data_IF_397637087981
#
_entry.id   IF_397637087981
#
_cell.length_a   1.000
_cell.length_b   1.000
_cell.length_c   1.000
_cell.angle_alpha   90.00
_cell.angle_beta   90.00
_cell.angle_gamma   90.00
#
_symmetry.space_group_name_H-M   'P 1'
#
loop_
_entity.id
_entity.type
_entity.pdbx_description
1 polymer ?
#
# COMPACT_ATOMS: atom_id res chain seq x y z
N UNK A 1 11.17 -11.62 4.07
CA UNK A 1 12.80 -11.85 2.69
C UNK A 1 13.11 -12.90 2.65
N UNK A 2 13.07 -13.68 1.40
CA UNK A 2 13.51 -15.07 1.48
C UNK A 2 14.69 -15.08 0.20
N UNK A 3 15.56 -16.16 -0.10
CA UNK A 3 16.26 -15.89 -1.27
C UNK A 3 16.41 -17.30 -2.35
N UNK A 4 16.96 -17.56 -3.31
CA UNK A 4 17.13 -18.55 -4.44
C UNK A 4 16.76 -19.82 -4.47
N UNK A 5 17.19 -20.46 -2.94
CA UNK A 5 16.76 -21.53 -2.54
C UNK A 5 15.24 -22.08 -1.77
N UNK A 6 14.71 -21.12 -1.94
CA UNK A 6 13.28 -21.00 -1.03
C UNK A 6 12.54 -21.80 -2.17
N UNK A 7 11.82 -22.73 -1.30
CA UNK A 7 10.49 -23.32 -2.23
C UNK A 7 9.58 -22.84 -2.38
N UNK A 8 8.71 -22.99 -3.63
CA UNK A 8 7.38 -22.30 -4.20
C UNK A 8 6.86 -23.17 -4.36
N UNK A 9 5.28 -22.72 -3.83
CA UNK A 9 4.22 -23.98 -3.91
C UNK A 9 3.63 -22.96 -5.03
N UNK A 10 2.57 -24.09 -5.08
CA UNK A 10 1.50 -23.79 -5.11
C UNK A 10 -0.13 -23.45 -4.46
N UNK A 11 -0.78 -22.54 -4.58
CA UNK A 11 -1.72 -22.08 -3.43
C UNK A 11 -3.01 -22.28 -4.64
N UNK A 12 -3.99 -22.71 -3.52
CA UNK A 12 -5.39 -22.56 -4.05
C UNK A 12 -6.19 -20.98 -3.65
N UNK A 13 -6.82 -20.52 -4.70
CA UNK A 13 -7.35 -19.28 -4.41
C UNK A 13 -8.85 -19.17 -4.34
N UNK A 14 -9.27 -18.78 -3.32
CA UNK A 14 -11.00 -18.80 -4.05
C UNK A 14 -11.50 -17.48 -4.63
N UNK A 15 -10.90 -16.27 -5.20
CA UNK A 15 -10.48 -15.52 -5.93
C UNK A 15 -9.72 -15.66 -6.85
N UNK A 16 -9.42 -17.26 -7.32
CA UNK A 16 -8.52 -17.22 -8.63
C UNK A 16 -8.69 -16.68 -10.04
N UNK A 17 -9.83 -16.29 -10.21
CA UNK A 17 -9.92 -15.26 -11.65
C UNK A 17 -9.24 -14.00 -11.33
N UNK A 18 -9.01 -13.75 -10.25
CA UNK A 18 -8.24 -12.03 -9.77
C UNK A 18 -6.94 -12.56 -9.54
N UNK A 19 -6.26 -13.85 -9.40
CA UNK A 19 -5.07 -14.38 -8.82
C UNK A 19 -4.29 -14.18 -9.70
N UNK A 20 -2.83 -14.08 -9.60
CA UNK A 20 -1.75 -14.78 -10.37
C UNK A 20 -1.62 -15.76 -9.41
N UNK A 21 -1.19 -16.51 -11.13
CA UNK A 21 -1.42 -18.91 -10.61
C UNK A 21 0.04 -18.77 -9.59
N UNK A 22 0.89 -18.51 -9.60
CA UNK A 22 2.19 -18.77 -8.52
C UNK A 22 3.34 -19.17 -9.59
N UNK A 23 3.89 -20.05 -8.95
CA UNK A 23 4.61 -20.59 -7.56
C UNK A 23 4.65 -19.16 -6.60
N UNK A 24 4.60 -19.29 -5.56
CA UNK A 24 4.63 -18.79 -4.27
C UNK A 24 5.39 -19.60 -3.23
N UNK A 25 6.58 -18.04 -2.77
CA UNK A 25 7.53 -19.15 -1.96
C UNK A 25 6.80 -18.71 -0.65
N UNK A 26 6.11 -19.71 -0.42
CA UNK A 26 5.05 -19.93 0.79
C UNK A 26 5.16 -20.33 1.51
N UNK A 27 6.00 -21.12 2.46
CA UNK A 27 6.35 -22.01 3.40
C UNK A 27 5.40 -22.06 5.07
N UNK A 28 5.86 -22.70 6.02
CA UNK A 28 5.60 -22.73 7.60
C UNK A 28 6.17 -21.53 8.17
N UNK A 29 7.22 -21.28 7.27
CA UNK A 29 8.52 -20.09 8.00
C UNK A 29 8.11 -18.95 7.80
N UNK A 30 6.94 -18.61 7.24
CA UNK A 30 6.61 -16.89 6.37
C UNK A 30 5.48 -16.31 7.12
N UNK A 31 5.45 -15.78 8.17
CA UNK A 31 4.92 -14.90 8.62
C UNK A 31 3.14 -14.83 8.06
N UNK A 32 1.95 -15.12 9.01
CA UNK A 32 1.22 -15.06 8.37
C UNK A 32 0.22 -13.48 9.61
N UNK A 33 -0.10 -12.78 9.23
CA UNK A 33 -1.18 -11.97 10.01
C UNK A 33 -1.86 -12.31 11.42
N UNK A 34 -2.05 -12.41 11.89
CA UNK A 34 -2.74 -12.42 12.75
C UNK A 34 -4.57 -11.65 12.36
N UNK A 35 -5.53 -12.03 13.10
CA UNK A 35 -6.69 -11.41 12.54
C UNK A 35 -7.15 -12.44 11.62
N UNK A 36 -8.32 -11.72 11.02
CA UNK A 36 -9.24 -12.03 9.65
C UNK A 36 -8.74 -12.05 8.43
N UNK A 37 -7.57 -10.98 8.02
CA UNK A 37 -7.14 -10.61 6.85
C UNK A 37 -6.25 -11.85 6.90
N UNK A 38 -4.84 -11.98 7.67
CA UNK A 38 -4.73 -13.08 7.44
C UNK A 38 -3.64 -13.01 6.09
N UNK A 39 -2.69 -11.56 6.60
CA UNK A 39 -2.25 -11.22 5.24
C UNK A 39 -0.50 -11.93 5.51
N UNK A 40 0.33 -12.22 4.37
CA UNK A 40 1.45 -12.83 4.17
C UNK A 40 2.43 -12.35 2.74
N UNK A 41 3.43 -11.38 3.09
CA UNK A 41 4.03 -10.44 2.13
C UNK A 41 5.42 -11.20 2.42
N UNK A 42 5.72 -11.28 1.04
CA UNK A 42 7.51 -12.17 0.70
C UNK A 42 7.92 -11.38 -0.07
N UNK A 43 8.86 -11.21 0.36
CA UNK A 43 10.29 -10.38 -0.36
C UNK A 43 11.19 -11.48 -1.36
N UNK A 44 11.38 -12.05 -2.46
CA UNK A 44 12.00 -12.11 -3.05
C UNK A 44 13.23 -11.73 -3.84
N UNK A 45 14.17 -11.73 -2.85
CA UNK A 45 15.38 -10.90 -3.35
C UNK A 45 16.73 -11.41 -4.51
N UNK A 46 15.89 -12.81 -4.90
CA UNK A 46 16.92 -13.50 -6.00
C UNK A 46 16.63 -12.85 -7.04
N UNK A 47 14.58 -13.01 -6.99
CA UNK A 47 13.75 -12.77 -8.46
C UNK A 47 13.55 -11.21 -8.24
N UNK A 48 13.78 -10.31 -7.14
CA UNK A 48 13.37 -8.83 -7.58
C UNK A 48 12.07 -9.06 -7.48
N UNK A 49 10.83 -10.00 -6.47
CA UNK A 49 9.70 -10.00 -6.76
C UNK A 49 9.08 -9.68 -5.38
N UNK A 50 7.95 -8.93 -5.28
CA UNK A 50 6.71 -9.17 -4.23
C UNK A 50 5.63 -9.94 -4.39
N UNK A 51 5.38 -10.88 -3.34
CA UNK A 51 4.07 -11.87 -3.44
C UNK A 51 3.42 -11.67 -2.09
N UNK A 52 2.43 -11.35 -2.48
CA UNK A 52 1.29 -10.84 -1.26
C UNK A 52 -0.12 -11.86 -1.29
N UNK A 53 -0.28 -12.70 -0.27
CA UNK A 53 -1.70 -13.25 -0.07
C UNK A 53 -2.73 -12.81 0.83
N UNK A 54 -3.74 -12.47 0.46
CA UNK A 54 -4.92 -12.29 1.73
C UNK A 54 -5.57 -13.45 1.64
N UNK A 55 -6.27 -13.69 2.99
CA UNK A 55 -6.62 -14.80 3.94
C UNK A 55 -5.94 -16.13 4.06
N UNK A 56 -4.44 -15.56 4.23
CA UNK A 56 -3.44 -16.68 3.91
C UNK A 56 -3.75 -18.01 5.00
N UNK A 57 -3.11 -19.25 4.38
CA UNK A 57 -3.48 -20.33 5.54
C UNK A 57 -2.13 -21.15 5.01
N UNK A 58 -1.51 -21.92 6.11
CA UNK A 58 -0.42 -22.72 5.29
C UNK A 58 -0.84 -24.33 4.87
N UNK A 59 -1.69 -24.22 5.94
CA UNK A 59 -2.55 -25.68 5.86
C UNK A 59 -1.46 -27.19 5.66
N UNK A 60 -0.60 -26.89 6.81
CA UNK A 60 0.49 -28.57 6.67
C UNK A 60 0.59 -28.91 5.31
N UNK A 61 1.03 -27.54 4.52
CA UNK A 61 1.49 -28.01 3.32
C UNK A 61 1.03 -27.87 2.07
N UNK A 62 -0.80 -27.71 2.43
CA UNK A 62 -1.75 -27.59 1.36
C UNK A 62 -2.73 -25.85 1.59
N UNK A 63 -1.53 -24.97 0.99
CA UNK A 63 -1.22 -23.89 1.37
C UNK A 63 -2.91 -23.35 0.46
N UNK A 64 -3.43 -22.59 1.35
CA UNK A 64 -5.37 -22.00 0.76
C UNK A 64 -5.28 -20.23 1.07
N UNK A 65 -5.47 -19.28 0.13
CA UNK A 65 -5.57 -17.87 0.06
C UNK A 65 -7.04 -17.41 -0.61
N UNK A 66 -7.52 -16.22 -0.19
CA UNK A 66 -8.42 -15.74 -1.00
C UNK A 66 -8.56 -15.30 -2.33
N UNK A 67 -6.73 -14.42 -2.41
CA UNK A 67 -6.09 -14.01 -3.34
C UNK A 67 -4.50 -13.82 -3.21
N UNK A 68 -3.99 -13.90 -4.50
CA UNK A 68 -2.57 -13.53 -4.41
C UNK A 68 -2.36 -12.68 -5.39
N UNK A 69 -0.87 -11.83 -5.40
CA UNK A 69 -0.30 -11.18 -6.59
C UNK A 69 0.69 -11.27 -6.22
N UNK A 70 1.59 -11.07 -7.31
CA UNK A 70 3.22 -11.18 -7.58
C UNK A 70 3.39 -9.89 -8.39
N UNK A 71 4.08 -8.78 -7.48
CA UNK A 71 4.59 -7.38 -8.18
C UNK A 71 6.37 -7.60 -8.69
N UNK A 72 6.62 -7.66 -9.79
CA UNK A 72 8.12 -7.17 -9.97
C UNK A 72 8.74 -5.90 -9.33
N UNK A 73 9.92 -5.84 -8.27
CA UNK A 73 10.00 -4.81 -7.51
C UNK A 73 11.36 -3.87 -8.34
N UNK A 74 11.75 -4.11 -9.29
CA UNK A 74 12.93 -3.86 -10.55
C UNK A 74 12.30 -4.03 -12.02
N UNK A 75 13.65 -3.19 -12.25
CA UNK A 75 13.52 -2.90 -13.91
C UNK A 75 12.22 -2.40 -14.39
N UNK A 76 12.44 -2.58 -15.66
CA UNK A 76 11.66 -2.04 -16.28
C UNK A 76 9.70 -2.28 -16.02
N UNK A 77 9.28 -3.24 -14.78
CA UNK A 77 8.09 -3.50 -14.82
C UNK A 77 7.55 -3.18 -13.16
N UNK A 78 8.51 -2.53 -12.55
CA UNK A 78 8.44 -2.16 -11.44
C UNK A 78 7.27 -1.59 -10.69
N UNK A 79 7.16 -0.41 -11.77
CA UNK A 79 5.58 0.56 -11.68
C UNK A 79 4.58 -0.52 -12.61
N UNK A 80 4.54 -1.84 -13.02
CA UNK A 80 3.34 -2.08 -13.38
C UNK A 80 2.23 -2.35 -12.86
N UNK A 81 0.93 -1.94 -13.30
CA UNK A 81 -0.34 -2.13 -12.81
C UNK A 81 -0.71 -3.57 -12.83
N UNK A 82 -1.77 -3.79 -11.94
CA UNK A 82 -2.89 -5.60 -12.21
C UNK A 82 -2.96 -5.31 -13.41
N UNK A 83 -3.93 -5.89 -13.70
CA UNK A 83 -4.85 -5.81 -14.70
C UNK A 83 -6.48 -5.32 -14.50
N UNK A 84 -6.77 -4.58 -15.26
CA UNK A 84 -8.00 -3.93 -14.54
C UNK A 84 -9.39 -4.61 -14.40
N UNK A 85 -9.62 -4.31 -13.36
CA UNK A 85 -10.53 -5.27 -12.21
C UNK A 85 -10.07 -6.64 -11.50
N UNK A 86 -8.70 -6.58 -11.48
CA UNK A 86 -8.03 -7.81 -10.83
C UNK A 86 -7.81 -7.38 -9.06
N UNK A 87 -8.31 -7.43 -7.78
CA UNK A 87 -8.15 -7.58 -6.64
C UNK A 87 -6.36 -8.15 -6.45
N UNK A 88 -5.94 -7.98 -5.23
CA UNK A 88 -4.50 -8.37 -4.41
C UNK A 88 -4.52 -8.69 -3.11
N UNK A 89 -3.51 -8.44 -2.90
CA UNK A 89 -4.15 -8.71 -0.83
C UNK A 89 -4.41 -7.80 -0.25
N UNK A 90 -4.50 -6.44 -0.88
CA UNK A 90 -5.02 -5.10 -0.55
C UNK A 90 -6.58 -4.86 -1.64
N UNK A 91 -7.38 -4.81 -1.15
CA UNK A 91 -8.74 -4.33 -1.72
C UNK A 91 -8.51 -3.76 -3.32
N UNK A 92 -7.76 -2.55 -3.06
CA UNK A 92 -7.60 -2.02 -4.81
C UNK A 92 -6.71 -2.22 -5.28
N UNK A 93 -6.25 -3.43 -5.50
CA UNK A 93 -5.39 -4.01 -6.35
C UNK A 93 -3.99 -4.15 -6.69
N UNK A 94 -3.60 -2.92 -5.45
CA UNK A 94 -1.86 -2.58 -5.29
C UNK A 94 -1.00 -3.07 -4.04
N UNK A 95 -0.16 -3.14 -4.32
CA UNK A 95 0.70 -3.84 -3.65
C UNK A 95 0.76 -3.20 -2.13
N UNK A 96 0.44 -4.39 -0.68
CA UNK A 96 0.44 -3.35 0.56
C UNK A 96 2.00 -3.10 0.91
N UNK A 97 3.19 -3.99 0.81
CA UNK A 97 4.46 -3.55 0.89
C UNK A 97 4.73 -2.47 0.68
N UNK A 98 4.99 -2.59 -0.60
CA UNK A 98 4.97 -0.49 -0.96
C UNK A 98 4.46 0.76 -0.61
N UNK A 99 3.23 0.36 -0.28
CA UNK A 99 2.41 1.84 0.35
C UNK A 99 2.76 1.59 2.29
N UNK A 100 3.71 0.47 2.53
CA UNK A 100 3.91 0.54 4.00
C UNK A 100 4.88 1.54 5.07
N UNK A 101 4.50 1.88 5.67
CA UNK A 101 5.60 2.71 6.33
C UNK A 101 7.00 2.19 6.72
N UNK A 102 8.07 2.28 6.58
CA UNK A 102 9.57 1.52 6.99
C UNK A 102 10.25 2.42 8.00
N UNK A 103 10.87 1.47 8.98
CA UNK A 103 11.34 2.09 10.21
C UNK A 103 12.72 3.12 9.35
N UNK A 104 13.39 1.81 8.62
CA UNK A 104 14.71 2.34 8.02
C UNK A 104 14.49 3.79 7.50
N UNK A 105 13.38 3.77 6.41
CA UNK A 105 13.10 5.00 5.73
C UNK A 105 12.73 6.33 6.62
N UNK A 106 12.07 6.00 7.32
CA UNK A 106 12.12 7.51 8.21
C UNK A 106 13.53 7.47 9.28
N UNK A 107 14.01 6.31 9.92
CA UNK A 107 15.33 6.73 10.45
C UNK A 107 16.34 7.18 9.24
N UNK A 108 16.42 6.86 7.86
CA UNK A 108 16.97 7.74 6.77
C UNK A 108 16.55 8.84 6.62
N UNK A 109 15.55 9.33 6.94
CA UNK A 109 15.19 10.63 7.05
C UNK A 109 14.36 11.34 5.67
N UNK A 110 13.78 10.27 5.07
CA UNK A 110 12.83 10.30 4.03
C UNK A 110 12.42 9.27 3.71
N UNK A 111 10.95 9.28 3.21
CA UNK A 111 10.04 8.75 2.90
C UNK A 111 9.41 9.18 1.40
N UNK A 112 9.35 8.16 0.43
CA UNK A 112 9.74 8.43 -0.92
C UNK A 112 8.85 7.81 -2.34
N UNK A 113 7.40 7.45 -0.74
CA UNK A 113 6.52 6.76 -1.57
C UNK A 113 5.39 7.60 -0.93
N UNK A 114 4.10 6.96 -1.89
CA UNK A 114 2.64 7.51 -1.39
C UNK A 114 2.41 6.06 0.12
N UNK A 115 1.99 6.50 0.70
CA UNK A 115 0.65 5.74 2.39
C UNK A 115 -0.39 4.79 1.88
N UNK A 116 -0.52 3.53 1.83
CA UNK A 116 -1.33 3.16 2.27
C UNK A 116 -2.46 3.12 3.49
N UNK A 117 -3.64 3.13 3.27
CA UNK A 117 -4.70 3.91 4.30
C UNK A 117 -6.07 3.10 3.40
N UNK A 118 -6.35 2.80 5.17
CA UNK A 118 -7.92 2.21 4.85
C UNK A 118 -9.30 3.20 5.14
N UNK A 119 -10.26 2.97 5.03
CA UNK A 119 -11.54 3.44 4.97
C UNK A 119 -12.40 3.00 5.60
N UNK A 120 -13.52 3.35 6.22
CA UNK A 120 -14.60 2.69 6.79
C UNK A 120 -15.83 2.61 5.87
N UNK A 121 -15.69 2.54 4.31
CA UNK A 121 -16.30 2.33 3.61
C UNK A 121 -15.79 2.62 2.21
N UNK A 122 -16.22 2.46 1.15
CA UNK A 122 -15.21 2.43 -0.41
C UNK A 122 -16.77 2.64 -1.42
N UNK A 123 -16.41 3.34 -2.31
CA UNK A 123 -17.20 2.97 -3.21
C UNK A 123 -16.85 1.98 -4.12
N UNK A 124 -17.78 1.21 -5.08
CA UNK A 124 -17.90 0.94 -6.43
C UNK A 124 -17.44 1.24 -7.39
N UNK A 125 -16.24 2.29 -7.19
CA UNK A 125 -15.62 2.36 -8.10
C UNK A 125 -14.28 2.66 -7.77
N UNK A 126 -12.78 3.00 -8.68
CA UNK A 126 -11.71 3.33 -8.77
C UNK A 126 -11.28 4.06 -9.38
N UNK A 127 -10.13 4.83 -8.71
CA UNK A 127 -9.31 6.01 -9.42
C UNK A 127 -8.30 4.99 -9.78
N UNK A 128 -7.29 6.08 -10.40
CA UNK A 128 -5.66 4.99 -10.82
C UNK A 128 -4.94 5.71 -9.21
N UNK A 129 -4.10 5.12 -8.78
CA UNK A 129 -3.49 4.19 -9.31
C UNK A 129 -4.68 2.77 -8.88
N UNK A 130 -5.26 2.99 -8.45
CA UNK A 130 -5.93 1.49 -8.08
C UNK A 130 -6.46 0.86 -9.34
N UNK A 131 -6.64 -1.18 -9.49
CA UNK A 131 -7.30 -1.16 -10.55
C UNK A 131 -8.71 -2.35 -9.90
N UNK A 132 -9.22 -1.92 -8.82
CA UNK A 132 -10.39 -2.82 -8.36
C UNK A 132 -11.33 -1.84 -6.92
N UNK A 133 -12.24 -2.63 -7.06
CA UNK A 133 -13.58 -1.41 -5.98
C UNK A 133 -14.18 -2.60 -5.23
N UNK A 134 -14.32 -2.16 -4.07
CA UNK A 134 -14.52 -3.33 -3.02
C UNK A 134 -15.36 -2.90 -2.41
N UNK A 135 -16.46 -1.76 -2.64
CA UNK A 135 -17.39 -1.00 -2.68
C UNK A 135 -18.98 -1.32 -2.53
N UNK A 136 -19.58 0.27 -2.36
CA UNK A 136 -21.50 0.19 -2.31
C UNK A 136 -21.21 1.22 -3.14
N UNK A 137 -22.69 1.52 -3.57
CA UNK A 137 -22.65 2.43 -4.89
C UNK A 137 -22.80 3.89 -3.91
N UNK A 138 -22.88 4.05 -2.58
CA UNK A 138 -22.75 5.38 -1.39
C UNK A 138 -21.90 6.64 -1.93
N UNK A 139 -22.08 7.31 -2.64
CA UNK A 139 -21.51 8.76 -3.02
C UNK A 139 -20.54 9.03 -2.34
N UNK A 140 -21.13 9.07 -0.67
CA UNK A 140 -20.39 9.45 0.54
C UNK A 140 -18.48 8.47 0.81
N UNK A 141 -18.95 7.08 0.36
CA UNK A 141 -17.41 6.76 0.15
C UNK A 141 -16.45 7.12 -0.58
N UNK A 142 -15.53 7.42 -0.51
CA UNK A 142 -14.22 7.47 -0.95
C UNK A 142 -14.09 6.56 -2.36
N UNK A 143 -13.86 6.75 -3.75
CA UNK A 143 -13.57 5.76 -4.51
C UNK A 143 -11.67 4.61 -3.95
N UNK A 144 -11.66 3.71 -4.41
CA UNK A 144 -10.46 3.04 -4.55
C UNK A 144 -9.52 3.28 -4.90
N UNK A 145 -8.18 4.12 -4.17
CA UNK A 145 -7.20 4.89 -5.27
C UNK A 145 -7.46 5.86 -5.13
N UNK A 146 -7.97 6.70 -4.51
CA UNK A 146 -8.16 7.97 -4.15
C UNK A 146 -7.16 8.17 -2.93
N UNK A 147 -6.90 9.28 -3.77
CA UNK A 147 -5.34 10.28 -3.12
C UNK A 147 -6.04 11.57 -2.31
N UNK A 148 -4.84 11.02 -1.04
CA UNK A 148 -5.41 12.86 -0.21
C UNK A 148 -4.42 13.28 0.78
N UNK A 149 -4.01 14.39 0.26
CA UNK A 149 -2.34 14.72 0.55
C UNK A 149 -2.43 15.55 2.00
N UNK A 150 -1.22 15.70 2.94
CA UNK A 150 -1.55 17.12 3.58
C UNK A 150 -1.14 18.08 3.27
N UNK A 151 -1.94 19.43 3.61
CA UNK A 151 -1.96 20.42 3.50
C UNK A 151 -0.41 21.10 3.18
N UNK A 152 -0.27 21.98 2.52
CA UNK A 152 0.91 22.80 2.43
C UNK A 152 1.08 23.40 3.77
N UNK A 153 -0.12 24.01 4.40
CA UNK A 153 0.42 25.25 5.18
C UNK A 153 0.16 24.35 6.79
N UNK A 154 -0.14 23.25 7.06
CA UNK A 154 -0.10 22.02 8.41
C UNK A 154 1.34 22.28 8.41
N UNK A 155 1.39 22.85 9.89
CA UNK A 155 2.18 23.11 10.58
C UNK A 155 3.30 21.90 11.27
N UNK A 156 4.58 21.80 10.49
CA UNK A 156 5.03 20.07 11.75
C UNK A 156 6.02 20.55 12.34
N UNK A 157 6.86 21.97 12.81
CA UNK A 157 7.75 22.25 13.10
C UNK A 157 7.40 21.50 14.45
N UNK A 158 6.34 21.18 14.86
CA UNK A 158 5.93 21.03 17.00
C UNK A 158 6.37 19.47 16.65
N UNK A 159 6.15 18.88 15.64
CA UNK A 159 6.16 17.43 15.22
C UNK A 159 7.74 16.95 15.27
N UNK A 160 8.23 15.93 16.26
CA UNK A 160 9.49 15.04 16.69
C UNK A 160 10.67 14.97 15.37
N UNK A 161 12.20 14.71 15.13
CA UNK A 161 12.76 14.56 13.39
C UNK A 161 11.89 13.76 12.87
N UNK A 162 11.78 12.20 13.28
CA UNK A 162 11.24 11.39 12.97
C UNK A 162 9.83 11.23 12.11
N UNK A 163 8.63 11.85 13.12
CA UNK A 163 7.52 12.27 12.68
C UNK A 163 7.13 13.29 11.31
N UNK A 164 8.02 14.13 11.48
CA UNK A 164 8.16 14.98 10.80
C UNK A 164 8.88 14.45 9.16
N UNK A 165 9.63 13.67 9.06
CA UNK A 165 9.83 12.60 7.83
C UNK A 165 8.54 12.50 6.97
N UNK A 166 7.52 11.59 8.24
CA UNK A 166 6.01 10.82 7.66
C UNK A 166 5.28 12.08 7.41
N UNK A 167 5.42 12.73 7.79
CA UNK A 167 4.15 14.26 7.52
C UNK A 167 5.04 14.83 6.53
N UNK A 168 6.53 15.20 6.18
CA UNK A 168 6.84 15.53 4.43
C UNK A 168 6.42 14.16 3.55
N UNK A 169 6.34 13.11 3.55
CA UNK A 169 6.00 12.58 2.91
C UNK A 169 4.32 12.42 2.18
N UNK A 170 3.41 12.85 3.37
CA UNK A 170 2.02 12.82 3.59
C UNK A 170 1.69 14.40 2.75
N UNK A 171 2.38 15.52 3.09
CA UNK A 171 2.77 16.54 2.04
C UNK A 171 3.13 16.43 0.50
N UNK A 172 4.08 15.66 0.36
CA UNK A 172 4.43 15.35 -1.12
C UNK A 172 3.68 14.16 -1.58
N UNK A 173 3.79 13.02 -1.27
CA UNK A 173 3.53 11.55 -1.87
C UNK A 173 1.93 11.68 -1.51
N UNK A 174 1.63 11.60 -0.59
CA UNK A 174 0.33 11.82 0.20
C UNK A 174 -0.38 10.26 0.55
N UNK A 175 -1.73 10.13 0.82
CA UNK A 175 -2.16 8.86 1.31
C UNK A 175 -2.85 8.36 0.40
N UNK A 176 -2.82 6.78 0.27
CA UNK A 176 -3.90 6.47 -0.93
C UNK A 176 -5.16 5.22 -0.56
N UNK A 177 -6.21 5.26 -0.78
CA UNK A 177 -6.88 4.61 -0.19
C UNK A 177 -7.13 3.29 -0.85
N UNK A 178 -6.52 2.43 -0.35
CA UNK A 178 -6.34 0.85 -0.48
C UNK A 178 -7.20 -0.14 0.07
N UNK A 179 -7.78 -0.17 1.02
CA UNK A 179 -8.62 -1.04 1.69
C UNK A 179 -9.83 -0.59 2.53
N UNK A 180 -10.93 -1.68 2.52
CA UNK A 180 -11.99 -1.43 3.63
C UNK A 180 -10.96 -1.30 4.79
N UNK A 181 -11.53 -0.84 5.98
CA UNK A 181 -10.86 -1.16 7.14
C UNK A 181 -11.63 0.13 8.43
N UNK A 182 -10.60 0.65 9.11
CA UNK A 182 -10.57 1.69 9.77
C UNK A 182 -10.73 2.65 9.42
N UNK A 183 -11.67 4.01 9.56
CA UNK A 183 -11.28 5.61 9.13
C UNK A 183 -10.05 6.01 9.58
N UNK A 184 -9.49 6.59 8.22
CA UNK A 184 -8.47 7.36 8.34
C UNK A 184 -6.93 6.43 8.86
N UNK A 185 -6.84 4.99 8.66
CA UNK A 185 -5.90 4.02 9.12
C UNK A 185 -4.78 4.34 8.24
N UNK A 186 -3.83 4.21 8.49
CA UNK A 186 -2.47 4.11 7.70
C UNK A 186 -1.50 3.35 8.39
N UNK A 187 -0.55 2.51 7.80
CA UNK A 187 0.35 0.76 8.63
C UNK A 187 1.71 1.54 8.26
N UNK A 188 2.10 1.42 9.14
CA UNK A 188 3.67 0.85 9.00
C UNK A 188 3.85 -1.01 8.71
N UNK A 189 5.19 -0.90 8.38
CA UNK A 189 5.82 -2.30 8.60
C UNK A 189 6.34 -2.71 9.90
N UNK A 190 5.51 -4.24 10.66
CA UNK A 190 5.78 -4.36 11.69
C UNK A 190 7.13 -4.43 12.13
N UNK A 191 7.65 -3.84 13.22
CA UNK A 191 8.91 -3.30 13.42
C UNK A 191 8.79 -3.02 15.04
N UNK A 192 9.42 -3.53 16.14
CA UNK A 192 9.63 -3.46 17.51
C UNK A 192 10.54 -2.33 17.58
N UNK A 193 10.86 -1.13 16.58
CA UNK A 193 11.66 0.07 16.99
C UNK A 193 10.79 1.02 16.70
N UNK A 194 9.27 0.76 16.23
CA UNK A 194 8.50 2.03 16.36
C UNK A 194 8.17 1.84 17.93
N UNK A 195 8.02 3.25 18.59
CA UNK A 195 6.88 3.30 19.79
C UNK A 195 6.30 4.08 19.64
N UNK A 196 5.45 3.94 21.45
CA UNK A 196 4.01 4.46 20.97
C UNK A 196 4.21 5.94 20.84
N UNK A 197 4.91 6.19 21.68
CA UNK A 197 5.39 8.12 21.81
C UNK A 197 5.18 8.63 19.85
N UNK A 198 5.96 7.84 19.00
CA UNK A 198 6.16 8.18 17.67
C UNK A 198 4.40 8.08 17.06
N UNK A 199 4.20 6.39 17.21
CA UNK A 199 2.60 6.28 16.89
C UNK A 199 1.55 7.28 17.12
N UNK A 200 1.61 7.53 17.97
CA UNK A 200 0.64 8.94 19.14
C UNK A 200 0.84 10.13 18.63
N UNK A 201 2.05 10.51 17.92
CA UNK A 201 1.83 11.53 17.43
C UNK A 201 0.79 11.98 16.06
N UNK A 202 1.65 10.77 15.26
CA UNK A 202 0.95 10.51 13.89
C UNK A 202 -0.80 10.11 13.73
N UNK A 203 -1.25 10.29 15.20
CA UNK A 203 -2.84 9.51 15.84
C UNK A 203 -3.19 11.07 15.47
N UNK A 204 -2.59 12.03 15.91
CA UNK A 204 -2.68 13.77 16.36
C UNK A 204 -3.16 14.57 14.77
N UNK A 205 -2.81 14.21 13.97
CA UNK A 205 -3.15 14.55 12.43
C UNK A 205 -4.93 14.60 12.23
N UNK A 206 -5.43 15.38 12.50
CA UNK A 206 -6.94 15.64 11.88
C UNK A 206 -7.25 15.08 10.59
N UNK A 207 -8.12 14.61 10.05
CA UNK A 207 -8.66 14.50 8.60
C UNK A 207 -8.32 15.49 7.55
N UNK A 208 -9.18 16.58 8.79
CA UNK A 208 -9.52 17.93 7.99
C UNK A 208 -8.72 18.87 7.45
N UNK A 209 -7.30 18.27 8.20
CA UNK A 209 -5.56 18.57 7.61
C UNK A 209 -5.41 18.10 6.07
N UNK A 210 -5.77 17.31 5.90
CA UNK A 210 -6.34 16.50 4.47
C UNK A 210 -6.62 16.86 3.00
N UNK A 211 -6.53 17.21 1.88
CA UNK A 211 -7.14 17.76 0.87
C UNK A 211 -7.00 16.52 -0.19
N UNK A 212 -7.77 16.12 -1.24
CA UNK A 212 -8.39 15.18 -2.55
C UNK A 212 -7.14 16.09 -3.28
N UNK A 213 -6.79 15.18 -3.86
CA UNK A 213 -5.83 15.29 -5.16
C UNK A 213 -6.59 14.73 -6.28
N UNK A 214 -6.89 15.52 -7.04
CA UNK A 214 -6.70 15.14 -8.76
C UNK A 214 -5.65 14.43 -9.29
N UNK A 215 -5.30 13.50 -9.76
CA UNK A 215 -4.28 12.66 -9.94
C UNK A 215 -4.62 12.63 -11.23
N UNK A 216 -5.21 12.99 -12.18
CA UNK A 216 -5.21 12.57 -13.47
C UNK A 216 -4.22 13.18 -14.74
N UNK A 217 -3.34 14.21 -14.31
CA UNK A 217 -2.23 14.32 -14.37
C UNK A 217 -0.79 14.30 -14.04
N UNK A 218 -0.82 12.98 -12.59
CA UNK A 218 0.49 12.74 -12.26
C UNK A 218 0.82 11.54 -12.74
N UNK A 219 -0.03 10.83 -13.50
CA UNK A 219 -0.09 9.73 -13.87
C UNK A 219 1.13 10.01 -15.29
N UNK A 220 2.62 9.02 -15.00
CA UNK A 220 3.32 8.91 -15.78
C UNK A 220 3.12 8.63 -17.49
N UNK A 221 2.71 7.17 -16.88
CA UNK A 221 2.10 6.26 -18.48
C UNK A 221 0.93 5.00 -17.94
N UNK A 222 0.48 4.91 -19.23
CA UNK A 222 -0.80 3.91 -19.15
C UNK A 222 -0.66 2.85 -18.44
N UNK A 223 -1.05 1.81 -17.93
CA UNK A 223 -1.39 0.77 -17.25
C UNK A 223 0.05 0.38 -16.46
N UNK A 224 0.73 1.89 -15.53
CA UNK A 224 1.86 2.01 -14.52
C UNK A 224 1.01 2.85 -13.52
N UNK A 225 1.48 2.44 -12.23
CA UNK A 225 1.56 3.20 -11.06
C UNK A 225 2.18 4.13 -11.01
N UNK A 226 3.64 4.33 -11.60
CA UNK A 226 4.43 5.57 -12.16
C UNK A 226 3.94 6.96 -12.08
N UNK A 227 4.12 7.49 -10.92
CA UNK A 227 3.57 9.26 -10.26
C UNK A 227 5.08 10.31 -10.48
N UNK A 228 4.42 11.25 -11.31
CA UNK A 228 5.49 12.89 -11.26
C UNK A 228 4.96 13.94 -11.18
N UNK A 229 5.34 14.86 -10.53
CA UNK A 229 5.06 16.04 -10.43
C UNK A 229 5.03 16.72 -11.79
N UNK A 230 4.74 17.75 -12.46
CA UNK A 230 4.61 18.32 -13.62
C UNK A 230 3.63 19.47 -13.75
N UNK A 231 3.35 20.39 -15.07
CA UNK A 231 2.89 21.06 -15.29
C UNK A 231 1.31 20.64 -15.26
N UNK A 232 0.94 19.87 -15.03
CA UNK A 232 -0.88 18.96 -14.93
C UNK A 232 -0.63 18.72 -13.24
N UNK A 233 0.69 18.37 -12.79
CA UNK A 233 0.50 17.77 -11.74
C UNK A 233 1.34 19.00 -10.78
N UNK A 234 1.15 19.49 -10.33
CA UNK A 234 2.09 20.48 -9.11
C UNK A 234 2.49 20.13 -8.41
N UNK A 235 4.20 20.04 -7.98
CA UNK A 235 4.52 19.53 -6.86
C UNK A 235 3.56 20.34 -5.70
N UNK A 236 3.53 19.99 -4.46
CA UNK A 236 3.05 20.89 -3.28
C UNK A 236 4.21 21.68 -2.84
N UNK A 237 4.00 22.80 -2.87
CA UNK A 237 5.54 24.12 -2.54
C UNK A 237 6.16 23.38 -1.61
N UNK A 238 7.07 23.60 -2.20
CA UNK A 238 8.81 22.82 -1.45
C UNK A 238 8.38 24.08 -0.12
N UNK A 239 7.94 23.96 1.03
CA UNK A 239 7.88 24.54 2.28
C UNK A 239 9.28 24.61 2.82
N UNK A 240 9.36 25.32 4.01
CA UNK A 240 10.77 25.56 4.43
C UNK A 240 11.13 24.03 4.99
#
# INVERSE_FOLDING_TARGET
>A
MVGAGHAKVSVHFTYASESDPGPYPFGPDIPIESGSDRHALVIDRSDCRLYELFAARWNGGIPTAGSGAIFPLGGPKANRLRPAGWTSADAAGLPIFAGLLRYDEVKAGFVDHAIRMTVGCTHDSYLWPARHAAGTSDRRCPPMGARFRLRASFAIGRFRPSVRVVLRAMKRYGLVVADNGSDWYFQGAVDPRWTYRFVDQLKRIPASAFAAVDERTCRVARGSAAFAYGPGCPAPPSGP
#
